data_IF_872030397071
#
_entry.id   IF_872030397071
#
_cell.length_a   1.000
_cell.length_b   1.000
_cell.length_c   1.000
_cell.angle_alpha   90.00
_cell.angle_beta   90.00
_cell.angle_gamma   90.00
#
_symmetry.space_group_name_H-M   'P 1'
#
loop_
_entity.id
_entity.type
_entity.pdbx_description
1 polymer ?
#
# COMPACT_ATOMS: atom_id res chain seq x y z
N UNK A 1 -39.38 -61.68 -14.52
CA UNK A 1 -39.21 -60.37 -15.06
C UNK A 1 -38.73 -59.44 -13.58
N UNK A 2 -37.53 -59.08 -13.13
CA UNK A 2 -37.27 -58.27 -11.78
C UNK A 2 -36.47 -57.29 -12.44
N UNK A 3 -37.52 -56.27 -11.75
CA UNK A 3 -37.12 -54.61 -12.08
C UNK A 3 -35.86 -54.49 -10.83
N UNK A 4 -35.06 -54.13 -10.93
CA UNK A 4 -34.24 -53.79 -10.03
C UNK A 4 -34.08 -52.21 -9.83
N UNK A 5 -34.36 -51.72 -8.75
CA UNK A 5 -34.08 -50.08 -8.59
C UNK A 5 -32.87 -49.77 -7.79
N UNK A 6 -32.27 -49.06 -8.64
CA UNK A 6 -31.08 -48.52 -8.19
C UNK A 6 -31.33 -47.70 -7.74
N UNK A 7 -30.03 -47.16 -6.11
CA UNK A 7 -30.67 -45.94 -5.25
C UNK A 7 -29.37 -45.50 -5.62
N UNK A 8 -29.60 -44.05 -6.15
CA UNK A 8 -28.47 -43.27 -6.24
C UNK A 8 -28.07 -42.47 -5.35
N UNK A 9 -27.27 -42.74 -4.55
CA UNK A 9 -26.93 -41.85 -3.60
C UNK A 9 -26.06 -40.10 -3.79
N UNK A 10 -27.03 -39.50 -3.40
CA UNK A 10 -26.13 -37.99 -3.89
C UNK A 10 -25.37 -38.08 -2.64
N UNK A 11 -23.88 -37.69 -2.87
CA UNK A 11 -23.52 -36.99 -1.52
C UNK A 11 -23.00 -35.63 -1.85
N UNK A 12 -23.82 -34.80 -1.48
CA UNK A 12 -23.46 -33.36 -1.16
C UNK A 12 -22.24 -32.83 -0.48
N UNK A 13 -21.27 -32.94 -1.18
CA UNK A 13 -19.77 -32.52 -0.39
C UNK A 13 -19.85 -30.81 -0.66
N UNK A 14 -19.95 -30.30 0.55
CA UNK A 14 -19.54 -29.04 1.19
C UNK A 14 -18.69 -28.57 0.67
N UNK A 15 -18.43 -27.53 -0.05
CA UNK A 15 -17.43 -27.18 -0.38
C UNK A 15 -16.87 -26.12 0.78
N UNK A 16 -16.43 -26.11 1.54
CA UNK A 16 -15.64 -24.88 2.54
C UNK A 16 -15.05 -24.17 1.67
N UNK A 17 -15.73 -23.19 0.99
CA UNK A 17 -14.78 -22.24 0.08
C UNK A 17 -13.87 -20.89 1.98
N UNK A 18 -13.09 -21.54 1.76
CA UNK A 18 -12.92 -20.04 3.20
C UNK A 18 -12.56 -19.05 2.42
N UNK A 19 -13.80 -18.05 2.48
CA UNK A 19 -14.27 -16.58 2.22
C UNK A 19 -12.91 -16.38 3.17
N UNK A 20 -11.81 -15.38 2.03
CA UNK A 20 -11.19 -14.53 2.93
C UNK A 20 -11.83 -13.42 2.58
N UNK A 21 -12.68 -12.49 3.91
CA UNK A 21 -12.93 -11.11 4.27
C UNK A 21 -11.52 -10.41 4.29
N UNK A 22 -11.48 -9.74 2.85
CA UNK A 22 -11.12 -8.94 2.44
C UNK A 22 -11.16 -7.48 3.61
N UNK A 23 -11.24 -7.54 4.82
CA UNK A 23 -11.55 -6.34 5.83
C UNK A 23 -10.36 -5.62 6.11
N UNK A 24 -9.54 -5.41 5.29
CA UNK A 24 -8.39 -4.34 4.83
C UNK A 24 -8.67 -3.01 5.67
N UNK A 25 -8.30 -1.95 6.38
CA UNK A 25 -8.97 -1.03 7.00
C UNK A 25 -7.30 -0.12 6.46
N UNK A 26 -7.39 1.20 5.94
CA UNK A 26 -6.54 2.41 5.96
C UNK A 26 -6.20 2.69 7.37
N UNK A 27 -4.65 3.05 7.22
CA UNK A 27 -4.41 3.36 8.05
C UNK A 27 -3.19 4.78 8.18
N UNK A 28 -4.09 5.42 8.93
CA UNK A 28 -3.18 6.91 8.61
C UNK A 28 -1.67 7.33 9.08
N UNK A 29 -0.31 7.22 8.19
CA UNK A 29 0.85 7.75 8.71
C UNK A 29 0.80 9.08 9.01
N UNK A 30 0.83 9.36 9.71
CA UNK A 30 1.26 11.19 10.68
C UNK A 30 2.59 11.29 10.79
N UNK A 31 2.71 12.63 10.15
CA UNK A 31 3.94 13.16 10.57
C UNK A 31 4.88 12.47 11.89
N UNK A 32 5.95 12.44 11.55
CA UNK A 32 6.92 11.44 12.93
C UNK A 32 6.84 10.16 13.23
N UNK A 33 6.53 9.53 13.99
CA UNK A 33 7.19 8.56 14.09
C UNK A 33 5.51 7.51 14.47
N UNK A 34 5.51 6.19 13.65
CA UNK A 34 3.99 5.85 13.83
C UNK A 34 4.83 4.44 14.09
N UNK A 35 3.80 3.83 15.25
CA UNK A 35 4.10 2.27 15.26
C UNK A 35 2.59 1.51 15.18
N UNK A 36 3.23 0.62 14.16
CA UNK A 36 2.09 -0.19 14.28
C UNK A 36 2.00 -1.80 14.20
N UNK A 37 1.40 -2.40 14.60
CA UNK A 37 1.33 -4.32 14.58
C UNK A 37 0.83 -4.70 13.22
N UNK A 38 2.19 -5.52 13.07
CA UNK A 38 1.32 -6.71 11.43
C UNK A 38 2.80 -7.63 11.89
N UNK A 39 1.88 -8.67 11.31
CA UNK A 39 2.50 -10.32 11.60
C UNK A 39 2.55 -10.76 12.98
N UNK A 40 2.38 -9.70 13.94
CA UNK A 40 2.68 -10.33 15.34
C UNK A 40 4.11 -9.19 15.38
N UNK A 41 4.89 -8.79 14.82
CA UNK A 41 5.67 -8.01 14.99
C UNK A 41 5.44 -6.14 14.98
N UNK A 42 6.35 -5.87 15.73
CA UNK A 42 6.23 -4.09 15.77
C UNK A 42 7.15 -3.13 14.26
N UNK A 43 6.50 -2.72 13.40
CA UNK A 43 6.75 -1.60 12.89
C UNK A 43 7.02 -0.33 12.81
N UNK A 44 7.83 0.46 12.74
CA UNK A 44 8.21 1.85 12.67
C UNK A 44 8.12 2.49 11.43
N UNK A 45 6.82 3.58 11.07
CA UNK A 45 6.90 4.11 9.87
C UNK A 45 7.43 5.63 10.28
N UNK A 46 8.06 6.23 9.67
CA UNK A 46 8.49 7.68 10.30
C UNK A 46 7.91 8.09 8.83
N UNK A 47 7.04 9.47 9.05
CA UNK A 47 6.66 10.87 8.03
C UNK A 47 7.21 11.45 8.39
N UNK A 48 8.47 12.22 7.48
CA UNK A 48 8.71 13.62 7.67
C UNK A 48 8.73 14.59 6.31
N UNK A 49 8.44 15.59 6.55
CA UNK A 49 8.71 16.54 5.56
C UNK A 49 9.86 17.27 5.08
N UNK A 50 9.95 16.95 3.53
CA UNK A 50 11.41 17.15 3.04
C UNK A 50 11.61 18.68 2.23
N UNK A 51 11.84 19.23 2.56
CA UNK A 51 12.05 20.74 2.38
C UNK A 51 12.65 21.01 1.01
N UNK A 52 12.07 21.11 -0.58
CA UNK A 52 12.96 21.81 -1.18
C UNK A 52 13.43 23.08 -1.76
N UNK A 53 13.14 24.11 -0.92
CA UNK A 53 12.70 25.31 -1.38
C UNK A 53 12.03 26.06 -2.05
N UNK A 54 10.90 24.77 -2.28
CA UNK A 54 9.39 25.42 -2.90
C UNK A 54 8.81 25.30 -1.64
N UNK A 55 7.37 25.96 -2.06
CA UNK A 55 6.31 25.71 -1.58
C UNK A 55 5.48 24.88 -1.19
N UNK A 56 6.05 24.41 -2.22
CA UNK A 56 5.08 22.43 -2.31
C UNK A 56 6.11 21.55 -2.15
N UNK A 57 6.97 21.34 -0.92
CA UNK A 57 7.89 20.33 -0.48
C UNK A 57 7.35 19.00 -0.56
N UNK A 58 7.72 17.98 -0.28
CA UNK A 58 6.97 16.34 -0.06
C UNK A 58 7.26 15.76 0.70
N UNK A 59 6.55 15.28 1.53
CA UNK A 59 7.00 14.17 2.58
C UNK A 59 7.78 12.69 1.95
N UNK A 60 8.59 12.22 2.71
CA UNK A 60 9.43 11.14 3.13
C UNK A 60 9.34 9.88 3.85
N UNK A 61 8.56 9.02 3.74
CA UNK A 61 8.38 7.68 4.22
C UNK A 61 8.96 6.80 4.34
N UNK A 62 9.71 5.98 5.35
CA UNK A 62 10.52 5.26 5.49
C UNK A 62 9.50 4.21 6.36
N UNK A 63 10.05 2.89 6.19
CA UNK A 63 9.46 1.43 6.84
C UNK A 63 10.21 1.03 7.82
N UNK A 64 10.28 0.36 8.86
CA UNK A 64 11.34 -0.62 9.82
C UNK A 64 10.67 -1.54 10.33
N UNK A 65 11.05 -2.48 10.43
CA UNK A 65 10.65 -3.83 11.18
C UNK A 65 11.49 -3.69 12.70
N UNK A 66 11.40 -4.22 14.10
CA UNK A 66 11.66 -4.85 14.84
C UNK A 66 12.48 -6.29 14.64
N UNK A 67 13.51 -6.22 14.68
CA UNK A 67 14.17 -7.66 14.53
C UNK A 67 15.05 -7.55 16.37
N UNK A 68 14.36 -8.34 17.14
CA UNK A 68 14.72 -8.14 18.49
C UNK A 68 15.48 -6.81 19.00
N UNK A 69 16.58 -6.77 18.97
CA UNK A 69 17.15 -5.07 19.96
C UNK A 69 17.82 -4.64 18.73
N UNK A 70 17.56 -4.97 17.10
CA UNK A 70 17.84 -3.85 15.85
C UNK A 70 16.94 -3.90 15.71
N UNK A 71 16.81 -2.88 14.57
CA UNK A 71 15.79 -2.10 13.80
C UNK A 71 16.73 -2.39 11.76
N UNK A 72 15.58 -2.93 11.17
CA UNK A 72 16.12 -3.34 10.19
C UNK A 72 14.74 -2.59 9.06
N UNK A 73 15.95 -1.78 7.81
CA UNK A 73 14.72 -1.43 6.89
C UNK A 73 13.99 -2.28 6.38
N UNK A 74 12.65 -1.79 5.77
CA UNK A 74 11.72 -2.41 5.14
C UNK A 74 11.80 -2.03 3.91
N UNK A 75 12.23 -2.57 2.48
CA UNK A 75 12.40 -2.09 1.77
C UNK A 75 11.38 -2.08 0.56
N UNK A 76 10.67 -1.52 -0.33
CA UNK A 76 9.80 -2.18 -1.66
C UNK A 76 10.29 -2.12 -2.85
N UNK A 77 10.41 -3.71 -3.75
CA UNK A 77 10.70 -3.84 -4.79
C UNK A 77 9.48 -4.24 -5.62
N UNK A 78 10.04 -3.44 -6.94
CA UNK A 78 8.96 -3.57 -8.16
C UNK A 78 8.84 -4.99 -8.50
N UNK A 79 7.91 -5.43 -9.30
CA UNK A 79 7.03 -6.63 -9.74
C UNK A 79 8.44 -7.29 -10.40
N UNK A 80 9.69 -7.39 -11.08
CA UNK A 80 11.27 -8.06 -10.68
C UNK A 80 12.22 -8.23 -9.88
N UNK A 81 11.78 -7.47 -8.75
CA UNK A 81 12.89 -7.53 -7.66
C UNK A 81 14.39 -6.86 -7.92
N UNK A 82 14.33 -6.10 -9.07
CA UNK A 82 15.29 -5.61 -9.76
C UNK A 82 15.46 -4.12 -9.41
N UNK A 83 14.63 -3.53 -8.76
CA UNK A 83 14.59 -1.95 -8.44
C UNK A 83 14.14 -1.96 -6.67
N UNK A 84 15.33 -1.47 -6.01
CA UNK A 84 14.77 -1.48 -4.78
C UNK A 84 14.77 -0.55 -4.34
N UNK A 85 13.21 0.43 -3.63
CA UNK A 85 13.15 1.33 -2.98
C UNK A 85 13.24 1.80 -1.35
N UNK A 86 13.75 2.34 -0.92
CA UNK A 86 14.25 2.89 0.42
C UNK A 86 13.25 3.39 1.35
N UNK A 87 12.33 4.24 0.34
CA UNK A 87 11.27 5.32 0.60
C UNK A 87 10.25 5.40 -0.14
N UNK A 88 9.41 6.46 0.38
CA UNK A 88 8.40 6.80 -0.30
C UNK A 88 8.28 8.24 -0.53
N UNK A 89 7.66 8.62 -1.76
CA UNK A 89 7.56 10.11 -1.49
C UNK A 89 5.94 10.64 -1.69
N UNK A 90 5.31 11.20 -0.54
CA UNK A 90 4.01 11.63 -0.75
C UNK A 90 4.14 13.39 -0.74
N UNK A 91 3.26 13.73 -2.06
CA UNK A 91 3.17 15.36 -2.20
C UNK A 91 4.09 15.36 -3.56
N UNK A 92 4.76 16.54 -4.44
CA UNK A 92 4.32 17.41 -5.62
C UNK A 92 3.32 17.90 -6.17
N UNK A 93 3.75 19.28 -6.86
CA UNK A 93 2.70 19.99 -7.61
C UNK A 93 1.97 20.78 -6.67
N UNK A 94 2.09 22.02 -7.31
CA UNK A 94 1.13 23.41 -6.87
C UNK A 94 0.00 23.03 -5.57
N UNK A 95 -0.94 22.72 -6.61
CA UNK A 95 -2.47 22.02 -5.97
C UNK A 95 -2.93 20.94 -6.16
N UNK A 96 -1.82 20.19 -6.60
CA UNK A 96 -2.57 19.05 -7.39
C UNK A 96 -1.41 17.94 -7.04
N UNK A 97 -1.87 16.98 -6.12
CA UNK A 97 -0.53 15.85 -5.59
C UNK A 97 0.11 14.80 -6.89
N UNK A 98 1.08 14.99 -6.94
CA UNK A 98 1.61 13.95 -8.00
C UNK A 98 1.98 12.15 -7.66
N UNK A 99 2.13 12.30 -5.80
CA UNK A 99 2.51 11.08 -5.20
C UNK A 99 1.60 10.87 -3.95
N UNK A 100 1.17 9.57 -3.80
CA UNK A 100 0.41 9.09 -2.54
C UNK A 100 0.38 8.51 -2.42
N UNK A 101 -0.15 7.28 -1.00
CA UNK A 101 -0.05 6.07 -0.91
C UNK A 101 -1.13 5.86 0.08
N UNK A 102 -1.54 4.58 0.50
CA UNK A 102 -2.46 4.06 1.33
C UNK A 102 -1.97 2.95 2.07
N UNK A 103 -1.26 3.12 3.50
CA UNK A 103 -1.43 1.83 4.36
C UNK A 103 -2.62 1.38 4.12
N UNK A 104 -2.44 0.19 4.38
CA UNK A 104 -3.94 -0.90 4.23
C UNK A 104 -3.52 -2.21 5.23
N UNK A 105 -3.83 -2.18 6.25
CA UNK A 105 -4.27 -3.44 7.30
C UNK A 105 -4.94 -4.09 7.83
N UNK A 106 -4.92 -5.68 7.55
CA UNK A 106 -6.25 -6.62 7.84
C UNK A 106 -6.68 -6.14 9.38
N UNK A 107 -7.72 -6.38 9.91
CA UNK A 107 -8.18 -6.15 11.03
C UNK A 107 -7.63 -6.79 11.79
N UNK A 108 -7.14 -7.38 11.58
CA UNK A 108 -6.21 -8.93 12.65
C UNK A 108 -4.89 -8.37 12.78
N UNK A 109 -4.52 -7.87 11.85
CA UNK A 109 -3.00 -7.64 11.41
C UNK A 109 -2.24 -8.40 10.72
N UNK A 110 -2.56 -9.49 9.91
CA UNK A 110 -1.82 -10.58 10.21
C UNK A 110 -1.56 -10.86 8.71
N UNK A 111 -2.15 -9.27 7.92
CA UNK A 111 -1.89 -8.67 6.99
C UNK A 111 -1.60 -7.51 6.07
N UNK A 112 -0.43 -6.72 5.54
CA UNK A 112 -0.40 -5.49 5.38
C UNK A 112 -0.32 -5.30 3.85
N UNK A 113 -0.83 -4.31 2.82
CA UNK A 113 -0.72 -3.75 1.81
C UNK A 113 -0.06 -2.41 1.93
N UNK A 114 0.40 -1.93 0.30
CA UNK A 114 0.78 -0.33 0.22
C UNK A 114 0.17 -0.39 -1.00
N UNK A 115 -0.71 0.52 -0.99
CA UNK A 115 -1.44 1.21 -2.44
C UNK A 115 0.04 2.21 -2.48
N UNK A 116 0.47 2.51 -3.31
CA UNK A 116 1.21 3.44 -4.32
C UNK A 116 0.67 4.15 -5.12
N UNK A 117 0.42 5.46 -5.26
CA UNK A 117 -0.55 5.80 -6.72
C UNK A 117 0.73 7.01 -7.10
N UNK A 118 0.82 7.01 -8.41
CA UNK A 118 1.83 8.23 -9.29
C UNK A 118 0.81 8.66 -10.72
N UNK A 119 1.32 9.86 -10.44
CA UNK A 119 0.84 10.91 -11.56
C UNK A 119 2.26 11.79 -12.60
N UNK A 120 2.00 11.15 -13.68
CA UNK A 120 3.08 12.65 -14.17
C UNK A 120 2.44 13.61 -14.42
N UNK A 121 3.31 14.96 -14.33
CA UNK A 121 2.44 16.24 -14.39
C UNK A 121 2.28 16.71 -15.45
N UNK A 122 1.95 16.04 -16.82
CA UNK A 122 1.43 16.56 -18.22
C UNK A 122 2.60 17.45 -18.40
N UNK A 123 1.70 17.96 -18.84
CA UNK A 123 2.71 19.92 -18.94
C UNK A 123 2.66 20.85 -18.47
N UNK A 124 1.69 20.48 -17.30
CA UNK A 124 1.91 21.60 -16.27
C UNK A 124 1.01 20.17 -14.93
N UNK A 125 1.41 21.42 -13.72
CA UNK A 125 1.40 19.85 -12.37
C UNK A 125 -0.40 20.11 -12.25
N UNK A 126 -1.52 20.95 -12.52
CA UNK A 126 -2.24 21.06 -12.76
C UNK A 126 -3.48 19.84 -13.93
N UNK A 127 -2.11 19.62 -15.04
CA UNK A 127 -3.12 18.76 -16.01
C UNK A 127 -3.70 17.62 -15.51
N UNK A 128 -4.96 16.86 -15.92
CA UNK A 128 -5.03 15.88 -15.16
C UNK A 128 -4.77 14.83 -16.43
N UNK A 129 -3.81 13.51 -15.85
CA UNK A 129 -3.32 12.46 -16.73
C UNK A 129 -4.22 11.43 -16.03
N UNK A 130 -3.69 9.97 -16.34
CA UNK A 130 -3.78 8.75 -15.79
C UNK A 130 -3.20 8.82 -14.90
N UNK A 131 -4.07 8.30 -13.49
CA UNK A 131 -2.99 8.07 -12.44
C UNK A 131 -2.56 6.55 -11.70
N UNK A 132 -0.99 6.33 -12.21
CA UNK A 132 -0.71 4.30 -12.14
C UNK A 132 -1.36 4.44 -10.49
N UNK A 133 -1.77 3.15 -10.44
CA UNK A 133 -1.90 2.22 -8.73
C UNK A 133 -0.69 1.34 -9.08
N UNK A 134 0.09 1.07 -8.02
CA UNK A 134 0.90 0.22 -7.76
C UNK A 134 0.85 -0.75 -6.32
N UNK A 135 -0.07 -1.98 -6.39
CA UNK A 135 -0.13 -2.38 -5.32
C UNK A 135 0.76 -3.28 -4.77
N UNK A 136 1.50 -3.02 -3.26
CA UNK A 136 2.37 -4.30 -2.89
C UNK A 136 1.68 -4.60 -1.97
N UNK A 137 2.61 -6.14 -1.40
CA UNK A 137 2.28 -6.77 -0.33
C UNK A 137 3.13 -6.75 0.43
N UNK A 138 3.13 -6.66 1.94
CA UNK A 138 4.23 -7.55 2.47
C UNK A 138 4.60 -8.32 2.63
N UNK A 139 5.54 -9.06 2.77
CA UNK A 139 6.11 -10.20 2.56
C UNK A 139 7.40 -10.31 3.80
N UNK A 140 7.59 -11.77 4.41
CA UNK A 140 8.42 -12.13 5.35
C UNK A 140 9.60 -12.81 4.08
N UNK A 141 10.43 -12.82 4.55
CA UNK A 141 11.94 -13.97 4.05
C UNK A 141 11.58 -14.90 5.16
N UNK A 142 10.45 -15.84 4.80
CA UNK A 142 10.94 -16.65 5.56
C UNK A 142 11.82 -18.02 5.17
N UNK A 143 12.29 -18.22 4.04
CA UNK A 143 13.90 -18.92 3.15
C UNK A 143 14.56 -18.31 3.87
N UNK A 144 14.72 -17.37 4.81
CA UNK A 144 16.53 -16.79 4.93
C UNK A 144 17.19 -16.71 3.73
N UNK A 145 16.77 -15.99 2.91
CA UNK A 145 17.37 -16.17 1.52
C UNK A 145 18.42 -15.26 1.52
N UNK A 146 19.55 -15.36 1.74
CA UNK A 146 21.44 -14.32 1.46
C UNK A 146 20.64 -13.22 0.44
N UNK A 147 20.73 -12.29 0.95
CA UNK A 147 20.65 -10.79 0.26
C UNK A 147 19.16 -10.33 0.21
N UNK A 148 18.05 -10.89 0.82
CA UNK A 148 17.07 -10.57 0.97
C UNK A 148 16.93 -9.96 2.84
N UNK A 149 15.84 -9.14 2.79
CA UNK A 149 15.77 -8.33 4.19
C UNK A 149 14.71 -9.47 4.67
N UNK A 150 14.66 -9.50 5.86
CA UNK A 150 13.62 -9.82 6.85
C UNK A 150 12.11 -9.68 6.50
N UNK A 151 11.99 -8.49 6.16
CA UNK A 151 10.44 -7.79 5.41
C UNK A 151 10.70 -7.10 4.75
N UNK A 152 10.04 -7.18 3.40
CA UNK A 152 9.91 -6.25 2.56
C UNK A 152 8.41 -6.29 1.94
N UNK A 153 7.93 -4.94 0.74
CA UNK A 153 7.00 -4.65 0.26
C UNK A 153 7.51 -5.32 -1.21
N UNK A 154 6.37 -6.65 -1.59
CA UNK A 154 6.54 -6.55 -3.06
C UNK A 154 5.19 -6.29 -4.04
N UNK A 155 5.92 -5.62 -4.97
CA UNK A 155 4.37 -5.11 -5.67
C UNK A 155 4.26 -6.60 -6.43
N UNK A 156 2.91 -6.86 -6.53
CA UNK A 156 1.88 -7.60 -7.27
C UNK A 156 1.03 -7.29 -8.33
N UNK A 157 0.51 -6.26 -8.28
CA UNK A 157 -0.30 -5.49 -9.14
C UNK A 157 0.14 -3.93 -10.11
N UNK A 158 -0.18 -3.93 -11.32
CA UNK A 158 0.03 -2.29 -11.33
C UNK A 158 -1.47 -1.99 -12.67
N UNK A 159 -1.99 -0.62 -12.32
CA UNK A 159 -3.31 -0.36 -13.03
C UNK A 159 -2.95 1.01 -13.26
N UNK A 160 -3.85 1.63 -14.35
CA UNK A 160 -3.91 2.31 -14.20
C UNK A 160 -5.41 3.10 -13.90
N UNK A 161 -5.43 4.33 -13.96
CA UNK A 161 -6.98 4.74 -12.86
C UNK A 161 -7.83 5.09 -14.27
N UNK A 162 -8.93 4.59 -14.53
CA UNK A 162 -10.18 4.58 -15.57
C UNK A 162 -10.15 6.34 -16.27
N UNK A 163 -10.18 7.44 -15.33
CA UNK A 163 -10.63 8.26 -15.73
C UNK A 163 -8.81 8.65 -15.42
N UNK A 164 -9.14 10.52 -16.36
CA UNK A 164 -7.87 11.04 -15.67
C UNK A 164 -8.26 12.44 -14.53
N UNK A 165 -6.81 12.19 -13.55
CA UNK A 165 -7.36 12.86 -12.29
C UNK A 165 -5.91 14.32 -12.20
N UNK A 166 -6.52 15.46 -11.93
CA UNK A 166 -5.14 16.25 -11.36
C UNK A 166 -4.40 15.76 -9.98
N UNK A 167 -5.40 15.49 -8.93
CA UNK A 167 -4.61 14.93 -7.75
C UNK A 167 -4.57 13.04 -7.83
N UNK A 168 -3.71 12.69 -7.25
CA UNK A 168 -4.08 11.32 -6.88
C UNK A 168 -4.64 10.75 -6.23
N UNK A 169 -5.16 11.57 -4.58
CA UNK A 169 -5.75 11.12 -3.92
C UNK A 169 -7.43 11.02 -3.87
N UNK A 170 -8.04 12.28 -5.18
CA UNK A 170 -9.05 12.14 -5.56
C UNK A 170 -9.22 11.31 -6.08
N UNK A 171 -8.20 10.34 -7.29
CA UNK A 171 -8.35 8.91 -7.85
C UNK A 171 -8.29 8.17 -7.02
N UNK A 172 -7.83 7.73 -6.06
CA UNK A 172 -7.57 7.31 -5.08
C UNK A 172 -9.15 7.02 -4.41
N UNK A 173 -9.46 8.08 -4.24
CA UNK A 173 -10.97 8.36 -3.44
C UNK A 173 -12.34 7.63 -4.41
N UNK A 174 -11.95 8.28 -5.63
CA UNK A 174 -13.33 8.22 -6.69
C UNK A 174 -13.30 6.89 -7.04
N UNK A 175 -12.36 6.33 -7.29
CA UNK A 175 -11.90 4.86 -7.88
C UNK A 175 -11.99 3.38 -7.03
N UNK A 176 -11.44 3.45 -6.10
CA UNK A 176 -10.74 2.56 -5.16
C UNK A 176 -11.53 2.84 -3.85
N UNK A 177 -12.18 3.85 -3.17
CA UNK A 177 -12.92 4.26 -1.79
C UNK A 177 -11.93 3.97 -0.18
N UNK A 178 -10.62 4.34 -0.71
CA UNK A 178 -9.51 3.99 0.18
C UNK A 178 -9.11 5.43 0.88
N UNK A 179 -10.26 6.47 0.97
CA UNK A 179 -9.90 7.60 1.92
C UNK A 179 -9.37 8.63 0.85
N UNK A 180 -9.00 10.14 0.89
CA UNK A 180 -8.85 11.04 0.42
C UNK A 180 -7.48 11.73 0.93
N UNK A 181 -6.52 10.76 2.03
CA UNK A 181 -5.12 11.12 2.25
C UNK A 181 -4.42 9.74 3.53
N UNK A 182 -3.22 9.79 2.57
CA UNK A 182 -2.59 9.38 3.57
C UNK A 182 -2.43 9.41 5.19
N UNK A 183 -2.33 10.39 5.70
CA UNK A 183 -1.96 10.51 6.79
C UNK A 183 -2.50 12.04 6.99
N UNK A 184 -1.82 13.08 8.30
CA UNK A 184 -1.55 14.36 8.66
C UNK A 184 -0.26 14.34 8.25
N UNK A 185 0.57 15.61 7.65
CA UNK A 185 2.29 15.68 7.55
C UNK A 185 2.38 16.95 8.23
N UNK A 186 1.21 17.38 9.33
CA UNK A 186 2.22 18.49 10.57
C UNK A 186 1.21 19.66 10.26
N UNK A 187 1.57 20.83 10.99
CA UNK A 187 0.90 22.29 11.50
C UNK A 187 1.79 23.10 10.06
N UNK A 188 3.19 22.78 10.25
CA UNK A 188 3.81 23.41 8.39
C UNK A 188 4.05 22.96 7.53
N UNK A 189 3.13 21.57 7.17
CA UNK A 189 2.66 21.72 5.89
C UNK A 189 1.65 22.36 5.36
N UNK A 190 1.68 23.10 4.04
CA UNK A 190 1.46 24.25 3.83
C UNK A 190 -0.51 23.60 3.27
N UNK A 191 -1.16 24.46 4.27
CA UNK A 191 -2.33 24.83 4.14
C UNK A 191 -2.48 24.87 2.69
N UNK A 192 -3.54 23.78 2.41
CA UNK A 192 -3.99 23.66 1.04
C UNK A 192 -4.99 24.77 1.06
#
# INVERSE_FOLDING_TARGET
MKAMKRRVSLLLALVTGIAWAASDRPVPINNGMNTLKILGTDFQVFRAWRENYDAHGFDVVTFYSRNNDTWGLVPLFDEFKGNEMLELTAGGGADCRLHDFRMLISLDGSDAKLLVAKRDPGNSYLDPEAVRFVYYELKKNEESLPGAPLFFFQATKRVDSKAAYCDVNDAINKELHLGEQSGFCGKDCPGR
#
